data_IF_852323928714
#
_entry.id   IF_852323928714
#
_cell.length_a   1.000
_cell.length_b   1.000
_cell.length_c   1.000
_cell.angle_alpha   90.00
_cell.angle_beta   90.00
_cell.angle_gamma   90.00
#
_symmetry.space_group_name_H-M   'P 1'
#
loop_
_entity.id
_entity.type
_entity.pdbx_description
1 polymer ?
#
# COMPACT_ATOMS: atom_id res chain seq x y z
N UNK A 1 32.53 1.19 -43.47
CA UNK A 1 32.26 -0.82 -42.65
C UNK A 1 32.51 -0.49 -41.28
N UNK A 2 32.39 1.04 -40.78
CA UNK A 2 32.31 1.00 -39.25
C UNK A 2 31.37 1.81 -38.36
N UNK A 3 30.24 1.97 -39.04
CA UNK A 3 28.84 2.51 -38.75
C UNK A 3 27.89 1.22 -38.36
N UNK A 4 27.93 -0.02 -38.77
CA UNK A 4 27.53 -1.07 -38.42
C UNK A 4 27.46 -1.90 -37.00
N UNK A 5 28.51 -1.50 -36.06
CA UNK A 5 29.29 -2.27 -34.85
C UNK A 5 28.72 -1.56 -33.82
N UNK A 6 28.03 0.01 -34.27
CA UNK A 6 27.46 0.38 -32.76
C UNK A 6 25.98 0.80 -32.00
N UNK A 7 25.27 -0.71 -33.26
CA UNK A 7 24.14 -1.21 -32.63
C UNK A 7 24.41 -2.17 -31.67
N UNK A 8 23.40 -1.87 -30.41
CA UNK A 8 23.11 -2.99 -29.08
C UNK A 8 24.79 -3.16 -28.33
N UNK A 9 24.91 -2.01 -27.19
CA UNK A 9 25.26 -2.33 -25.92
C UNK A 9 24.26 -1.67 -24.86
N UNK A 10 22.58 -1.34 -25.75
CA UNK A 10 22.04 -0.82 -25.35
C UNK A 10 20.87 -1.64 -24.61
N UNK A 11 20.56 -1.14 -23.32
CA UNK A 11 19.70 -1.97 -22.27
C UNK A 11 18.40 -1.69 -23.56
N UNK A 12 17.53 -2.76 -22.90
CA UNK A 12 16.56 -3.21 -23.69
C UNK A 12 15.42 -2.35 -23.04
N UNK A 13 14.45 -1.95 -24.49
CA UNK A 13 13.46 -0.90 -24.29
C UNK A 13 12.69 -0.86 -23.28
N UNK A 14 12.40 -2.35 -22.61
CA UNK A 14 11.93 -2.56 -21.46
C UNK A 14 12.27 -2.13 -20.51
N UNK A 15 13.43 -2.21 -20.26
CA UNK A 15 14.44 -1.91 -19.53
C UNK A 15 15.07 -0.41 -19.32
N UNK A 16 14.56 -0.07 -20.41
CA UNK A 16 14.84 1.66 -20.35
C UNK A 16 13.55 2.34 -20.04
N UNK A 17 12.74 1.99 -20.16
CA UNK A 17 10.94 2.37 -19.48
C UNK A 17 10.76 1.87 -18.00
N UNK A 18 11.58 0.43 -17.64
CA UNK A 18 11.54 0.86 -16.27
C UNK A 18 11.85 1.50 -15.51
N UNK A 19 13.41 1.97 -15.59
CA UNK A 19 14.15 2.95 -15.15
C UNK A 19 13.93 4.21 -15.05
N UNK A 20 12.87 4.58 -16.35
CA UNK A 20 12.18 6.31 -16.42
C UNK A 20 11.33 5.99 -15.59
N UNK A 21 9.94 5.55 -15.51
CA UNK A 21 9.23 5.20 -14.22
C UNK A 21 9.32 4.80 -13.29
N UNK A 22 10.32 4.29 -12.96
CA UNK A 22 11.24 4.38 -11.66
C UNK A 22 11.48 5.38 -11.23
N UNK A 23 12.11 5.71 -12.16
CA UNK A 23 12.81 7.24 -11.58
C UNK A 23 12.02 8.42 -11.68
N UNK A 24 10.85 8.50 -12.41
CA UNK A 24 9.77 9.42 -11.77
C UNK A 24 8.48 9.17 -10.96
N UNK A 25 8.55 7.68 -10.25
CA UNK A 25 7.65 7.68 -9.29
C UNK A 25 8.68 7.73 -7.96
N UNK A 26 10.04 7.93 -8.19
CA UNK A 26 11.21 8.22 -7.00
C UNK A 26 11.18 9.74 -6.89
N UNK A 27 11.28 10.10 -7.68
CA UNK A 27 11.36 11.80 -7.73
C UNK A 27 10.12 12.05 -7.35
N UNK A 28 8.77 11.68 -7.89
CA UNK A 28 7.87 12.36 -7.10
C UNK A 28 7.69 11.87 -6.31
N UNK A 29 7.93 10.87 -5.32
CA UNK A 29 7.68 10.61 -4.19
C UNK A 29 8.71 11.56 -3.42
N UNK A 30 9.82 11.54 -3.61
CA UNK A 30 10.72 12.58 -3.13
C UNK A 30 11.04 14.14 -2.92
N UNK A 31 10.15 14.71 -4.23
CA UNK A 31 9.05 16.11 -4.68
C UNK A 31 7.92 16.28 -2.86
N UNK A 32 7.23 14.64 -3.22
CA UNK A 32 5.94 14.92 -2.09
C UNK A 32 6.62 15.07 -0.94
N UNK A 33 7.37 14.21 -0.38
CA UNK A 33 8.10 14.24 0.57
C UNK A 33 8.86 15.55 1.47
N UNK A 34 9.30 16.30 0.51
CA UNK A 34 10.31 17.70 0.70
C UNK A 34 9.27 18.07 1.19
N UNK A 35 8.11 19.05 0.18
CA UNK A 35 6.49 19.51 -0.24
C UNK A 35 6.11 19.59 1.70
N UNK A 36 5.78 18.29 1.62
CA UNK A 36 5.27 17.58 3.12
C UNK A 36 6.11 18.43 4.53
N UNK A 37 7.56 18.17 4.05
CA UNK A 37 7.97 18.75 5.24
C UNK A 37 8.34 20.14 5.55
N UNK A 38 8.67 20.67 4.03
CA UNK A 38 8.96 22.16 3.88
C UNK A 38 7.20 22.84 4.26
N UNK A 39 6.32 22.22 4.51
CA UNK A 39 5.11 22.91 4.87
C UNK A 39 4.77 22.78 6.44
N UNK A 40 5.68 21.70 6.87
CA UNK A 40 5.04 21.23 8.21
C UNK A 40 4.21 20.42 8.57
N UNK A 41 3.87 19.59 7.30
CA UNK A 41 2.39 19.40 7.10
C UNK A 41 2.52 17.87 7.94
N UNK A 42 2.34 17.50 9.37
CA UNK A 42 2.18 16.15 9.91
C UNK A 42 1.56 15.38 8.66
N UNK A 43 2.29 14.44 8.32
CA UNK A 43 1.82 12.60 7.98
C UNK A 43 0.84 11.99 8.93
N UNK A 44 0.24 11.68 8.74
CA UNK A 44 -0.97 10.78 9.50
C UNK A 44 -1.11 9.86 8.68
N UNK A 45 -0.89 8.33 9.76
CA UNK A 45 -0.92 7.17 9.18
C UNK A 45 -1.24 6.13 10.46
N UNK A 46 -1.87 4.66 9.69
CA UNK A 46 -2.26 4.17 10.77
C UNK A 46 -2.37 2.66 10.46
N UNK A 47 -2.42 1.73 11.13
CA UNK A 47 -2.49 0.37 11.03
C UNK A 47 -3.34 -0.68 11.84
N UNK A 48 -4.42 -0.88 11.60
CA UNK A 48 -5.23 -2.08 12.15
C UNK A 48 -4.71 -3.08 12.12
N UNK A 49 -4.77 -4.45 12.91
CA UNK A 49 -4.61 -5.92 12.30
C UNK A 49 -5.43 -6.38 13.13
N UNK A 50 -6.16 -7.34 12.78
CA UNK A 50 -7.53 -8.35 13.72
C UNK A 50 -6.33 -9.34 14.24
N UNK A 51 -5.99 -9.67 15.74
CA UNK A 51 -5.25 -10.78 15.94
C UNK A 51 -6.32 -11.65 16.88
N UNK A 52 -5.94 -12.67 16.72
CA UNK A 52 -6.67 -13.76 16.85
C UNK A 52 -8.23 -13.93 17.87
N UNK A 53 -9.50 -14.53 17.47
CA UNK A 53 -10.04 -14.23 15.70
C UNK A 53 -10.17 -12.90 15.57
N UNK A 54 -10.46 -12.30 16.42
CA UNK A 54 -11.84 -11.31 16.10
C UNK A 54 -11.34 -9.84 16.96
N UNK A 55 -9.99 -9.65 17.34
CA UNK A 55 -9.71 -8.48 18.10
C UNK A 55 -8.87 -7.82 17.04
N UNK A 56 -9.84 -6.12 16.57
CA UNK A 56 -8.43 -5.57 16.18
C UNK A 56 -7.96 -4.66 17.12
N UNK A 57 -6.66 -4.52 16.94
CA UNK A 57 -5.48 -3.48 17.54
C UNK A 57 -5.12 -3.47 16.48
N UNK A 58 -5.18 -1.80 16.59
CA UNK A 58 -4.88 -0.61 15.65
C UNK A 58 -3.55 0.56 16.76
N UNK A 59 -2.71 0.97 15.97
CA UNK A 59 -1.88 2.38 15.92
C UNK A 59 -2.21 2.72 14.98
N UNK A 60 -1.81 4.33 15.50
CA UNK A 60 -1.98 5.80 14.58
C UNK A 60 -1.00 6.80 15.27
N UNK A 61 -0.92 7.41 14.32
CA UNK A 61 -0.24 8.54 13.87
C UNK A 61 0.01 10.12 13.43
N UNK A 62 0.55 11.15 14.12
CA UNK A 62 -0.20 12.48 12.97
C UNK A 62 -1.55 13.22 13.59
N UNK A 63 -1.89 14.08 12.78
CA UNK A 63 -2.78 14.78 13.76
C UNK A 63 -4.44 14.35 13.20
N UNK A 64 -4.50 13.33 12.43
CA UNK A 64 -5.99 12.78 12.09
C UNK A 64 -5.71 11.41 12.55
N UNK A 65 -4.60 10.91 13.68
CA UNK A 65 -4.47 9.69 14.31
C UNK A 65 -5.71 9.05 14.85
N UNK A 66 -6.86 9.85 15.59
CA UNK A 66 -7.70 9.48 15.99
C UNK A 66 -8.73 9.27 15.24
N UNK A 67 -9.21 9.64 14.00
CA UNK A 67 -10.12 9.45 13.08
C UNK A 67 -9.59 8.45 12.14
N UNK A 68 -8.36 8.44 11.44
CA UNK A 68 -7.65 7.41 11.21
C UNK A 68 -8.15 5.87 12.23
N UNK A 69 -7.90 5.44 13.44
CA UNK A 69 -8.08 4.70 13.85
C UNK A 69 -9.74 4.70 13.74
N UNK A 70 -10.51 5.07 14.23
CA UNK A 70 -11.62 4.72 13.93
C UNK A 70 -11.95 4.15 12.41
N UNK A 71 -12.03 4.87 11.45
CA UNK A 71 -12.37 4.74 10.05
C UNK A 71 -11.30 3.06 10.03
N UNK A 72 -10.34 2.86 10.17
CA UNK A 72 -9.37 1.41 10.60
C UNK A 72 -10.23 0.91 10.77
N UNK A 73 -10.35 0.43 12.11
CA UNK A 73 -11.57 -0.20 12.77
C UNK A 73 -12.67 -0.95 12.54
N UNK A 74 -13.40 0.40 11.77
CA UNK A 74 -14.79 0.17 11.65
C UNK A 74 -14.60 -0.78 10.28
N UNK A 75 -13.68 -0.60 9.65
CA UNK A 75 -13.58 -1.40 8.22
C UNK A 75 -12.87 -2.89 8.38
N UNK A 76 -12.02 -2.85 9.44
CA UNK A 76 -11.41 -4.32 9.92
C UNK A 76 -13.00 -5.06 10.27
N UNK A 77 -13.50 -4.44 11.42
CA UNK A 77 -15.05 -5.30 12.30
C UNK A 77 -15.59 -5.65 10.66
N UNK A 78 -16.09 -4.84 9.92
CA UNK A 78 -17.06 -4.89 8.98
C UNK A 78 -16.45 -6.45 7.60
N UNK A 79 -15.34 -5.85 7.54
CA UNK A 79 -14.43 -7.42 7.16
C UNK A 79 -14.31 -8.72 8.45
N UNK A 80 -14.56 -8.59 9.52
CA UNK A 80 -14.27 -9.38 10.41
C UNK A 80 -15.69 -9.98 10.41
N UNK A 81 -17.16 -9.63 9.76
CA UNK A 81 -18.48 -9.50 9.96
C UNK A 81 -18.37 -10.53 8.60
N UNK A 82 -18.21 -9.89 7.60
CA UNK A 82 -17.95 -10.69 6.10
C UNK A 82 -17.27 -11.99 6.30
N UNK A 83 -16.09 -12.04 6.51
CA UNK A 83 -15.37 -13.39 7.10
C UNK A 83 -16.19 -14.50 8.05
N UNK A 84 -16.63 -13.93 8.80
CA UNK A 84 -17.39 -14.96 10.05
C UNK A 84 -18.59 -15.39 8.92
N UNK A 85 -19.21 -14.66 8.54
CA UNK A 85 -20.56 -15.14 7.76
C UNK A 85 -19.86 -16.35 6.52
N UNK A 86 -18.99 -15.74 5.69
CA UNK A 86 -18.31 -16.67 4.55
C UNK A 86 -17.53 -18.21 5.33
N UNK A 87 -16.94 -18.11 6.52
CA UNK A 87 -16.49 -18.88 7.00
C UNK A 87 -17.84 -20.14 7.94
N UNK A 88 -18.73 -19.49 8.46
CA UNK A 88 -19.94 -20.18 8.77
C UNK A 88 -20.74 -20.91 7.65
N UNK A 89 -20.57 -20.11 6.35
CA UNK A 89 -21.79 -20.43 4.79
C UNK A 89 -20.34 -21.83 4.53
N UNK A 90 -19.47 -22.05 4.76
CA UNK A 90 -18.00 -22.60 4.25
C UNK A 90 -18.66 -24.13 5.20
N UNK A 91 -18.70 -23.92 6.68
CA UNK A 91 -18.70 -25.10 7.18
C UNK A 91 -19.76 -25.78 7.33
N UNK A 92 -20.90 -25.12 6.76
CA UNK A 92 -22.39 -26.10 6.52
C UNK A 92 -22.45 -26.62 5.45
N UNK A 93 -21.71 -26.49 4.55
CA UNK A 93 -21.51 -26.94 3.23
C UNK A 93 -20.96 -28.11 2.93
N UNK A 94 -19.77 -28.22 4.18
CA UNK A 94 -18.84 -29.02 4.18
C UNK A 94 -19.54 -30.53 5.40
N UNK A 95 -20.38 -29.89 5.68
CA UNK A 95 -21.34 -30.46 6.75
C UNK A 95 -22.53 -31.71 5.98
N UNK A 96 -22.58 -31.15 4.78
CA UNK A 96 -23.38 -32.08 4.45
C UNK A 96 -23.03 -32.95 2.99
#
# INVERSE_FOLDING_TARGET
MVDMYEEEAGLSLGVKLFILGFLLIFTGALLLMIAQAARGGGVSGGVVVVVFPFIPVGVAWGDYASVILVVLTVIAVVLMIINMIIVYRRLREVER
#
